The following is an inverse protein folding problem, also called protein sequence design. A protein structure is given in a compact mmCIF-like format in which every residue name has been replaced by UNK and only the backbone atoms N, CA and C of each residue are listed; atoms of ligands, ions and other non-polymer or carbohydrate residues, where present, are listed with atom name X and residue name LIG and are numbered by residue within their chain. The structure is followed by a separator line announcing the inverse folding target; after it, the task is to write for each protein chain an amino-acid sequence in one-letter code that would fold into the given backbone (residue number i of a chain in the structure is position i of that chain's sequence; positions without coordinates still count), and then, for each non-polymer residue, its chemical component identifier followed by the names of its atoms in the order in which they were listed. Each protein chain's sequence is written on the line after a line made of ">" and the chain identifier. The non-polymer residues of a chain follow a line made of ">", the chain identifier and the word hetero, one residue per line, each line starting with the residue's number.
data_IF_699926649585
#
_entry.id   IF_699926649585
#
_cell.length_a   1.000
_cell.length_b   1.000
_cell.length_c   1.000
_cell.angle_alpha   90.00
_cell.angle_beta   90.00
_cell.angle_gamma   90.00
#
_symmetry.space_group_name_H-M   'P 1'
#
loop_
_entity.id
_entity.type
_entity.pdbx_description
1 polymer ?
#
# COMPACT_ATOMS: atom_id res chain seq x y z
N UNK A 1 6.40 16.10 12.02
CA UNK A 1 6.82 16.93 10.21
C UNK A 1 8.40 16.90 10.35
N UNK A 2 8.32 16.12 8.82
CA UNK A 2 9.89 15.79 8.83
C UNK A 2 11.14 15.23 7.42
N UNK A 3 10.15 14.10 7.69
CA UNK A 3 10.49 12.46 7.46
C UNK A 3 10.35 12.19 6.01
N UNK A 4 9.73 12.91 5.39
CA UNK A 4 9.64 12.59 3.47
C UNK A 4 10.81 12.56 2.52
N UNK A 5 12.46 12.50 3.50
CA UNK A 5 13.13 13.16 2.42
C UNK A 5 13.69 11.51 2.53
N UNK A 6 14.16 11.56 4.06
CA UNK A 6 14.67 10.72 4.24
C UNK A 6 14.35 9.53 4.29
N UNK A 7 12.93 9.06 3.95
CA UNK A 7 12.38 8.03 4.19
C UNK A 7 12.28 7.94 2.55
N UNK A 8 12.44 8.33 1.59
CA UNK A 8 12.65 7.90 0.51
C UNK A 8 14.07 7.26 0.23
N UNK A 9 15.19 7.87 0.82
CA UNK A 9 16.46 7.79 0.83
C UNK A 9 16.51 6.40 1.45
N UNK A 10 16.25 5.94 2.40
CA UNK A 10 16.75 4.76 3.28
C UNK A 10 15.32 3.55 2.81
N UNK A 11 14.28 3.72 2.07
CA UNK A 11 13.66 2.78 1.09
C UNK A 11 14.83 2.44 -0.04
N UNK A 12 15.16 3.45 -1.23
CA UNK A 12 16.33 3.19 -1.73
C UNK A 12 17.43 2.19 -1.28
N UNK A 13 17.73 2.40 -0.21
CA UNK A 13 18.81 1.92 0.48
C UNK A 13 18.46 -0.08 0.66
N UNK A 14 17.45 -0.27 0.90
CA UNK A 14 16.74 -1.42 1.32
C UNK A 14 16.30 -1.91 -0.10
N UNK A 15 16.13 -1.53 -1.02
CA UNK A 15 15.77 -2.14 -2.31
C UNK A 15 16.91 -1.93 -2.80
N UNK A 16 18.22 -1.62 -3.30
CA UNK A 16 19.33 -1.71 -3.66
C UNK A 16 20.46 -2.73 -2.63
N UNK A 17 19.63 -3.27 -1.24
CA UNK A 17 20.53 -3.56 -0.28
C UNK A 17 21.55 -5.24 -0.89
N UNK A 18 20.02 -6.17 -1.59
CA UNK A 18 20.88 -7.28 -1.71
C UNK A 18 21.08 -7.13 -3.40
N UNK A 19 20.75 -6.51 -4.27
CA UNK A 19 21.33 -6.33 -5.62
C UNK A 19 22.74 -5.83 -5.81
N UNK A 20 22.99 -4.95 -4.90
CA UNK A 20 24.84 -4.80 -4.63
C UNK A 20 25.44 -4.88 -3.74
N UNK A 21 24.88 -6.25 -2.70
CA UNK A 21 25.39 -6.85 -1.87
C UNK A 21 26.30 -5.92 -0.75
N UNK A 22 25.55 -4.73 -0.37
CA UNK A 22 26.02 -3.80 0.20
C UNK A 22 25.68 -4.28 1.53
N UNK A 23 25.56 -5.04 2.12
CA UNK A 23 26.05 -5.80 4.09
C UNK A 23 27.89 -6.34 4.01
N UNK A 24 28.31 -6.34 2.59
CA UNK A 24 29.75 -7.23 2.41
C UNK A 24 29.79 -8.53 2.27
N UNK A 25 29.31 -9.29 0.78
CA UNK A 25 29.04 -10.63 1.09
C UNK A 25 28.34 -11.32 1.74
N UNK A 26 26.89 -11.35 1.88
CA UNK A 26 25.99 -11.88 2.60
C UNK A 26 24.82 -12.28 1.56
N UNK A 27 24.81 -11.89 0.46
CA UNK A 27 23.91 -11.73 0.04
C UNK A 27 23.92 -13.44 -1.06
N UNK A 28 25.91 -14.25 -1.19
CA UNK A 28 25.58 -14.95 -1.62
C UNK A 28 25.53 -15.82 -0.86
N UNK A 29 25.03 -15.96 0.26
CA UNK A 29 24.64 -17.08 1.53
C UNK A 29 23.67 -16.79 1.62
N UNK A 30 22.52 -15.98 1.00
CA UNK A 30 21.01 -16.05 0.94
C UNK A 30 20.66 -14.49 0.58
N UNK A 31 19.27 -14.64 -0.24
CA UNK A 31 18.37 -12.95 -0.30
C UNK A 31 18.12 -12.80 1.62
N UNK A 32 18.01 -11.39 1.72
CA UNK A 32 17.34 -10.94 2.56
C UNK A 32 16.49 -10.70 2.71
N UNK A 33 15.17 -12.26 2.93
CA UNK A 33 14.05 -12.57 2.75
C UNK A 33 13.41 -11.30 3.67
N UNK A 34 14.04 -11.23 5.05
CA UNK A 34 13.25 -10.17 5.81
C UNK A 34 13.52 -8.89 5.57
N UNK A 35 14.20 -8.25 4.91
CA UNK A 35 14.62 -6.67 4.09
C UNK A 35 13.83 -6.38 3.01
N UNK A 36 13.42 -7.82 2.50
CA UNK A 36 12.69 -7.61 1.32
C UNK A 36 10.80 -7.57 1.60
N UNK A 37 10.70 -8.13 2.67
CA UNK A 37 9.59 -8.04 2.91
C UNK A 37 8.80 -7.14 3.73
N UNK A 38 10.08 -6.35 4.42
CA UNK A 38 10.10 -5.01 5.12
C UNK A 38 9.78 -3.96 4.27
N UNK A 39 10.50 -3.55 2.71
CA UNK A 39 9.97 -3.38 1.70
C UNK A 39 8.72 -3.00 1.37
N UNK A 40 8.23 -4.50 1.32
CA UNK A 40 6.75 -4.38 0.81
C UNK A 40 5.87 -3.54 2.50
N UNK A 41 6.10 -3.90 2.98
CA UNK A 41 5.57 -3.28 4.58
C UNK A 41 5.57 -1.57 4.36
N UNK A 42 6.63 -1.08 4.06
CA UNK A 42 6.96 0.64 3.80
C UNK A 42 6.19 1.06 3.19
N UNK A 43 5.99 0.25 1.60
CA UNK A 43 5.14 0.86 0.77
C UNK A 43 3.57 0.73 0.89
N UNK A 44 3.06 -0.51 1.43
CA UNK A 44 1.56 -0.67 1.87
C UNK A 44 1.63 -0.02 3.12
N UNK A 45 2.53 0.15 4.23
CA UNK A 45 1.54 0.52 5.25
C UNK A 45 1.95 2.05 5.81
N UNK A 46 3.54 1.95 5.49
CA UNK A 46 4.24 3.47 5.40
C UNK A 46 3.35 4.30 4.47
N UNK A 47 3.90 4.27 3.42
CA UNK A 47 3.63 5.03 2.64
C UNK A 47 2.04 5.21 1.97
N UNK A 48 1.49 4.06 1.37
CA UNK A 48 -0.37 4.06 1.22
C UNK A 48 -1.33 4.20 2.70
N UNK A 49 -0.47 4.06 3.56
CA UNK A 49 -1.27 3.88 4.93
C UNK A 49 -2.40 3.41 5.18
N UNK A 50 -1.80 1.61 4.81
CA UNK A 50 -3.15 0.42 4.84
C UNK A 50 -2.88 0.44 6.08
N UNK A 51 -4.06 0.31 6.94
CA UNK A 51 -4.93 -0.45 7.78
C UNK A 51 -5.88 -1.64 7.74
N UNK A 52 -5.40 -2.91 7.78
CA UNK A 52 -6.30 -3.57 8.09
C UNK A 52 -6.71 -4.02 9.50
N UNK A 53 -8.18 -3.45 10.26
CA UNK A 53 -8.53 -3.38 10.85
C UNK A 53 -10.05 -4.61 11.25
N UNK A 54 -10.62 -4.70 12.46
CA UNK A 54 -11.36 -5.86 12.48
C UNK A 54 -12.66 -6.03 11.52
N UNK A 55 -13.14 -4.33 11.27
CA UNK A 55 -14.15 -4.06 10.43
C UNK A 55 -14.39 -3.73 9.40
N UNK A 56 -12.60 -2.92 9.16
CA UNK A 56 -12.54 -2.30 7.69
C UNK A 56 -11.34 -1.95 7.32
N UNK A 57 -11.20 -1.85 6.38
CA UNK A 57 -9.60 -1.37 5.65
C UNK A 57 -9.70 0.32 5.96
N UNK A 58 -8.73 0.38 6.32
CA UNK A 58 -8.11 2.05 6.40
C UNK A 58 -7.09 2.51 5.35
N UNK A 59 -7.10 3.63 4.59
CA UNK A 59 -6.03 4.14 3.74
C UNK A 59 -5.64 5.64 4.28
N UNK A 60 -4.52 5.86 4.66
CA UNK A 60 -4.02 7.32 5.08
C UNK A 60 -2.45 7.60 4.40
N UNK A 61 -2.78 7.37 3.23
CA UNK A 61 -1.51 8.22 2.24
C UNK A 61 -0.89 9.59 2.79
N UNK A 62 0.62 9.03 2.67
CA UNK A 62 1.83 9.53 3.15
C UNK A 62 2.85 9.66 2.44
N UNK A 63 2.85 9.62 0.75
CA UNK A 63 3.97 9.68 -0.21
C UNK A 63 4.78 10.46 -0.02
N UNK A 64 6.40 9.67 -0.17
CA UNK A 64 7.09 10.59 0.57
C UNK A 64 7.78 11.44 -1.17
N UNK A 65 8.37 12.71 -0.82
CA UNK A 65 8.47 13.22 -2.39
C UNK A 65 8.37 12.95 -3.01
N UNK A 66 7.95 13.16 -4.52
CA UNK A 66 8.50 12.30 -5.52
C UNK A 66 7.49 11.02 -6.24
N UNK A 67 6.91 10.26 -4.54
CA UNK A 67 5.79 9.17 -5.85
C UNK A 67 5.00 10.19 -5.90
N UNK A 68 4.79 9.74 -6.94
CA UNK A 68 3.04 10.52 -7.30
C UNK A 68 2.28 9.59 -7.15
N UNK A 69 2.29 8.18 -7.65
CA UNK A 69 1.24 7.28 -6.94
C UNK A 69 2.21 5.80 -6.70
N UNK A 70 0.93 5.05 -5.63
CA UNK A 70 1.86 3.41 -5.55
C UNK A 70 0.21 2.86 -5.96
N UNK A 71 0.47 1.77 -6.41
CA UNK A 71 -0.80 0.79 -6.81
C UNK A 71 -0.24 -0.46 -6.14
N UNK A 72 -1.07 -1.26 -5.73
CA UNK A 72 -1.07 -3.05 -5.24
C UNK A 72 -2.44 -3.67 -5.23
N UNK A 73 -2.14 -4.84 -4.56
CA UNK A 73 -3.57 -5.38 -4.60
C UNK A 73 -3.58 -6.18 -3.10
N UNK A 74 -4.77 -6.35 -1.96
CA UNK A 74 -4.67 -7.39 -1.47
C UNK A 74 -5.87 -8.40 -1.34
N UNK A 75 -5.61 -9.47 -0.95
CA UNK A 75 -6.46 -10.28 -0.82
C UNK A 75 -7.44 -10.20 1.05
N UNK A 76 -8.18 -9.52 0.60
CA UNK A 76 -9.25 -9.38 2.12
C UNK A 76 -10.70 -10.37 2.09
N UNK A 77 -10.28 -11.45 3.04
CA UNK A 77 -11.75 -11.77 2.76
C UNK A 77 -11.94 -12.68 1.71
N UNK A 78 -10.98 -12.99 1.26
CA UNK A 78 -11.61 -13.74 -0.32
C UNK A 78 -11.68 -12.70 -1.27
N UNK A 79 -11.25 -11.48 -0.91
CA UNK A 79 -11.46 -10.68 -2.02
C UNK A 79 -10.65 -9.47 -2.57
N UNK A 80 -10.21 -10.36 -3.76
CA UNK A 80 -8.97 -9.30 -4.73
C UNK A 80 -9.37 -7.47 -4.43
N UNK A 81 -9.16 -6.71 -3.76
CA UNK A 81 -8.95 -5.11 -4.12
C UNK A 81 -7.74 -5.00 -4.29
N UNK A 82 -8.05 -4.17 -5.40
CA UNK A 82 -6.88 -2.86 -5.84
C UNK A 82 -7.06 -1.23 -5.55
N UNK A 83 -5.48 -1.39 -4.76
CA UNK A 83 -5.73 0.10 -4.81
C UNK A 83 -4.96 0.94 -5.82
N UNK A 84 -5.21 1.93 -5.51
CA UNK A 84 -4.40 3.05 -6.90
C UNK A 84 -3.84 4.14 -5.78
N UNK A 85 -3.27 5.05 -4.95
CA UNK A 85 -2.91 6.03 -4.12
C UNK A 85 -2.18 7.06 -4.38
N UNK A 86 -2.12 8.22 -4.52
CA UNK A 86 -1.59 9.34 -4.60
C UNK A 86 -1.96 10.25 -3.65
N UNK A 87 -1.03 11.43 -3.53
CA UNK A 87 -2.05 12.50 -2.53
C UNK A 87 -3.08 13.35 -2.40
N UNK A 88 -4.01 13.20 -3.75
CA UNK A 88 -5.02 13.64 -4.51
C UNK A 88 -5.77 12.64 -4.12
N UNK A 89 -5.61 11.35 -4.14
CA UNK A 89 -7.16 11.03 -4.44
C UNK A 89 -6.89 9.32 -4.08
N UNK A 90 -7.84 8.33 -3.65
CA UNK A 90 -7.56 6.67 -3.31
C UNK A 90 -8.33 5.96 -4.78
N UNK A 91 -8.16 5.62 -5.61
CA UNK A 91 -9.12 4.72 -6.40
C UNK A 91 -8.64 3.23 -5.87
N UNK A 92 -10.27 2.39 -6.10
CA UNK A 92 -10.63 1.35 -5.20
C UNK A 92 -11.41 0.48 -6.46
N UNK A 93 -10.85 -0.54 -6.87
CA UNK A 93 -11.22 -1.81 -7.47
C UNK A 93 -11.69 -3.02 -6.57
N UNK A 94 -12.59 -3.42 -6.42
CA UNK A 94 -12.43 -4.67 -5.61
C UNK A 94 -13.97 -5.39 -6.85
N UNK A 95 -12.65 -6.67 -7.04
CA UNK A 95 -13.09 -7.88 -8.24
C UNK A 95 -14.06 -8.82 -7.43
N UNK A 96 -15.14 -8.64 -8.49
CA UNK A 96 -16.31 -9.74 -7.94
C UNK A 96 -15.73 -10.99 -8.70
N UNK A 97 -15.40 -11.82 -7.80
CA UNK A 97 -15.55 -13.08 -7.70
C UNK A 97 -16.94 -14.21 -7.92
N UNK A 98 -18.12 -14.09 -9.07
CA UNK A 98 -19.17 -14.66 -8.83
C UNK A 98 -20.26 -14.24 -9.00
N UNK A 99 -21.37 -14.52 -8.28
CA UNK A 99 -22.97 -14.21 -8.49
C UNK A 99 -23.20 -13.10 -7.32
N UNK A 100 -22.87 -13.18 -6.48
CA UNK A 100 -23.14 -12.41 -5.20
C UNK A 100 -22.29 -11.12 -5.16
N UNK A 101 -22.87 -9.87 -5.08
CA UNK A 101 -21.93 -8.72 -4.70
C UNK A 101 -21.94 -8.55 -3.15
N UNK A 102 -20.38 -8.64 -2.67
CA UNK A 102 -20.23 -7.67 -1.61
C UNK A 102 -19.77 -6.35 -1.38
N UNK A 103 -20.18 -5.93 0.04
CA UNK A 103 -19.80 -4.54 0.26
C UNK A 103 -18.39 -4.46 1.23
N UNK A 104 -17.42 -3.96 1.07
CA UNK A 104 -16.15 -3.94 1.85
C UNK A 104 -16.26 -1.97 2.40
N UNK A 105 -15.89 -2.13 3.80
CA UNK A 105 -15.46 -0.78 4.24
C UNK A 105 -14.88 -0.39 4.54
N UNK A 106 -14.49 0.91 3.73
CA UNK A 106 -13.30 1.30 3.47
C UNK A 106 -13.14 2.90 4.09
N UNK A 107 -12.15 3.18 4.94
CA UNK A 107 -11.82 4.26 5.85
C UNK A 107 -11.08 5.30 5.35
N UNK A 108 -11.51 6.59 4.70
CA UNK A 108 -10.29 7.75 3.97
C UNK A 108 -10.54 8.30 4.16
N UNK A 109 -9.43 9.36 5.23
CA UNK A 109 -9.42 10.81 6.23
C UNK A 109 -10.74 10.55 7.09
N UNK A 110 -10.52 9.63 7.85
CA UNK A 110 -11.73 9.41 8.93
C UNK A 110 -13.40 9.34 8.30
N UNK A 111 -13.43 8.93 7.01
CA UNK A 111 -15.01 8.67 6.21
C UNK A 111 -14.73 7.26 5.84
N UNK A 112 -15.92 6.67 6.42
CA UNK A 112 -15.99 5.29 5.65
C UNK A 112 -17.33 5.14 4.64
N UNK A 113 -16.40 4.27 3.68
CA UNK A 113 -17.07 4.75 2.23
C UNK A 113 -17.39 2.72 1.95
N UNK A 114 -18.90 2.57 1.90
CA UNK A 114 -19.29 0.84 1.45
C UNK A 114 -19.53 1.09 -0.05
N UNK A 115 -17.92 -0.09 -0.50
CA UNK A 115 -17.85 0.18 -1.99
C UNK A 115 -18.52 -1.48 -1.80
N UNK A 116 -19.19 -1.57 -3.24
CA UNK A 116 -19.65 -2.59 -3.79
C UNK A 116 -18.29 -3.40 -4.96
N UNK A 117 -18.62 -4.50 -4.64
CA UNK A 117 -17.89 -5.40 -5.69
C UNK A 117 -17.92 -5.04 -7.58
N UNK A 118 -16.92 -5.18 -8.58
CA UNK A 118 -17.23 -4.75 -9.80
C UNK A 118 -17.39 -3.74 -10.27
N UNK A 119 -17.29 -2.71 -8.96
CA UNK A 119 -17.60 -0.88 -9.37
C UNK A 119 -15.87 -0.71 -9.07
N UNK A 120 -15.60 0.59 -9.97
CA UNK A 120 -14.13 1.35 -9.43
C UNK A 120 -14.98 2.89 -8.72
N UNK A 121 -14.40 2.95 -7.74
CA UNK A 121 -14.44 4.29 -7.11
C UNK A 121 -13.14 4.94 -7.31
N UNK A 122 -13.18 6.22 -7.15
CA UNK A 122 -12.38 7.25 -6.98
C UNK A 122 -12.55 8.31 -6.02
N UNK A 123 -11.95 8.09 -4.97
CA UNK A 123 -12.24 9.14 -3.54
C UNK A 123 -11.10 10.71 -3.29
N UNK A 124 -11.73 11.46 -3.27
CA UNK A 124 -10.57 12.65 -3.28
C UNK A 124 -10.49 13.16 -1.73
N UNK A 125 -8.73 13.09 -1.69
CA UNK A 125 -8.47 13.67 -0.46
C UNK A 125 -8.71 15.14 -0.39
N UNK A 126 -9.51 15.80 0.51
CA UNK A 126 -9.42 16.90 0.41
C UNK A 126 -8.19 17.62 1.40
N UNK A 127 -7.56 18.24 1.18
CA UNK A 127 -6.19 18.85 2.69
C UNK A 127 -7.42 19.31 3.31
#
# INVERSE_FOLDING_TARGET
>A
MGLHKESRRWFREVLESDIFDTQGGTTPEGIHMGVMGGSLELVMRGFAGLEILEDRIKISPVLPRGFEKISFRINYRNNWIYFVVDNKQVSIFIQRDGKEGFSTPVEIKGRVYYLDSGKRYKITIRK
#
